data_IF_853938949602
#
_entry.id   IF_853938949602
#
_cell.length_a   1.000
_cell.length_b   1.000
_cell.length_c   1.000
_cell.angle_alpha   90.00
_cell.angle_beta   90.00
_cell.angle_gamma   90.00
#
_symmetry.space_group_name_H-M   'P 1'
#
loop_
_entity.id
_entity.type
_entity.pdbx_description
1 polymer ?
#
# COMPACT_ATOMS: atom_id res chain seq x y z
N UNK A 1 -7.48 2.99 -17.49
CA UNK A 1 -6.70 2.13 -18.34
C UNK A 1 -6.80 2.86 -19.45
N UNK A 2 -5.78 3.41 -20.48
CA UNK A 2 -6.28 3.15 -22.29
C UNK A 2 -5.58 2.37 -22.51
N UNK A 3 -6.22 1.88 -24.12
CA UNK A 3 -5.18 0.73 -24.63
C UNK A 3 -5.25 1.15 -25.82
N UNK A 4 -3.78 1.65 -26.32
CA UNK A 4 -3.41 1.67 -27.50
C UNK A 4 -3.04 0.41 -28.81
N UNK A 5 -3.69 0.16 -29.58
CA UNK A 5 -3.24 -0.75 -30.43
C UNK A 5 -3.88 -0.63 -32.18
N UNK A 6 -3.42 -0.92 -32.84
CA UNK A 6 -3.92 -0.97 -34.38
C UNK A 6 -4.46 0.35 -34.73
N UNK A 7 -3.88 1.53 -34.39
CA UNK A 7 -4.43 2.85 -34.17
C UNK A 7 -5.70 3.07 -33.68
N UNK A 8 -6.10 2.09 -32.90
CA UNK A 8 -7.26 2.16 -32.22
C UNK A 8 -6.97 2.68 -30.30
N UNK A 9 -7.74 3.03 -29.44
CA UNK A 9 -7.69 3.31 -28.29
C UNK A 9 -8.99 3.08 -27.68
N UNK A 10 -8.80 2.25 -26.55
CA UNK A 10 -9.76 1.48 -25.93
C UNK A 10 -9.92 2.00 -24.34
N UNK A 11 -11.12 2.46 -23.98
CA UNK A 11 -10.69 2.85 -22.35
C UNK A 11 -11.69 1.86 -21.67
N UNK A 12 -11.11 1.49 -20.36
CA UNK A 12 -11.99 0.91 -19.41
C UNK A 12 -11.38 1.35 -17.81
N UNK A 13 -12.42 1.12 -17.23
CA UNK A 13 -12.09 1.54 -15.21
C UNK A 13 -12.85 0.10 -14.77
N UNK A 14 -12.19 0.10 -13.58
CA UNK A 14 -12.96 -0.73 -12.45
C UNK A 14 -12.60 0.05 -11.18
N UNK A 15 -13.69 -0.32 -10.00
CA UNK A 15 -13.15 0.11 -8.66
C UNK A 15 -12.13 -0.61 -8.39
N UNK A 16 -11.16 -0.34 -7.42
CA UNK A 16 -10.21 -1.46 -6.85
C UNK A 16 -10.71 -1.70 -5.39
N UNK A 17 -11.33 -3.53 -5.88
CA UNK A 17 -12.29 -4.26 -4.77
C UNK A 17 -11.30 -3.95 -3.23
N UNK A 18 -10.77 -3.37 -2.46
CA UNK A 18 -10.22 -3.21 -1.45
C UNK A 18 -11.42 -3.25 -0.34
N UNK A 19 -10.91 -3.97 1.06
CA UNK A 19 -11.52 -4.07 1.85
C UNK A 19 -12.28 -3.02 2.38
N UNK A 20 -11.96 -1.64 2.19
CA UNK A 20 -12.46 -0.52 2.95
C UNK A 20 -13.76 -0.05 1.68
N UNK A 21 -13.59 -0.62 0.40
CA UNK A 21 -14.48 -0.07 -0.69
C UNK A 21 -15.49 -1.49 -0.73
N UNK A 22 -15.50 -2.45 -0.45
CA UNK A 22 -16.74 -3.77 -0.10
C UNK A 22 -16.92 -3.52 1.38
N UNK A 23 -16.18 -3.25 2.28
CA UNK A 23 -17.02 -2.76 3.63
C UNK A 23 -17.79 -1.59 3.70
N UNK A 24 -17.66 -0.53 2.82
CA UNK A 24 -18.38 0.95 2.70
C UNK A 24 -19.69 0.30 2.04
N UNK A 25 -19.10 -0.33 0.68
CA UNK A 25 -20.35 -0.56 -0.12
C UNK A 25 -21.35 -1.54 0.09
N UNK A 26 -20.91 -2.79 1.39
CA UNK A 26 -21.92 -3.14 2.19
C UNK A 26 -22.95 -2.54 2.59
N UNK A 27 -22.24 -1.51 3.45
CA UNK A 27 -22.84 -0.68 4.76
C UNK A 27 -23.86 0.29 3.77
N UNK A 28 -23.31 0.78 2.95
CA UNK A 28 -24.15 2.05 2.12
C UNK A 28 -23.28 2.84 2.72
N UNK A 29 -22.63 2.90 3.68
CA UNK A 29 -22.03 4.53 4.47
C UNK A 29 -20.52 4.27 4.42
N UNK A 30 -19.89 5.60 4.60
CA UNK A 30 -18.33 5.33 4.70
C UNK A 30 -17.97 4.51 6.30
N UNK A 31 -17.41 3.71 6.23
CA UNK A 31 -17.20 3.30 8.13
C UNK A 31 -15.82 2.77 7.62
N UNK A 32 -15.26 3.20 9.00
CA UNK A 32 -13.79 3.40 9.94
C UNK A 32 -13.53 4.74 9.40
N UNK A 33 -11.89 4.63 8.92
CA UNK A 33 -11.26 5.62 8.94
C UNK A 33 -10.79 6.05 7.40
N UNK A 34 -10.71 6.73 6.88
CA UNK A 34 -9.86 7.39 5.68
C UNK A 34 -9.04 8.58 6.05
N UNK A 35 -8.30 9.02 4.89
CA UNK A 35 -7.31 10.16 4.91
C UNK A 35 -7.96 11.65 6.07
N UNK A 36 -8.73 12.20 5.86
CA UNK A 36 -9.99 13.00 6.07
C UNK A 36 -10.91 12.66 6.64
N UNK A 37 -11.30 11.65 6.68
CA UNK A 37 -12.82 10.90 6.62
C UNK A 37 -12.88 10.37 7.90
N UNK A 38 -13.33 10.62 8.99
CA UNK A 38 -13.91 9.65 9.74
C UNK A 38 -15.52 9.12 9.26
N UNK A 39 -15.57 8.10 9.27
CA UNK A 39 -16.64 7.13 8.98
C UNK A 39 -17.41 6.86 10.20
N UNK A 40 -19.12 6.07 10.06
CA UNK A 40 -19.59 5.86 11.27
C UNK A 40 -18.80 4.56 11.29
N UNK A 41 -18.92 4.36 12.79
CA UNK A 41 -18.65 3.02 13.25
C UNK A 41 -19.59 1.83 12.98
N UNK A 42 -18.81 0.40 12.74
CA UNK A 42 -19.49 -0.21 11.84
C UNK A 42 -20.51 -0.71 12.68
N UNK A 43 -21.78 -1.15 11.84
CA UNK A 43 -22.94 -1.42 12.63
C UNK A 43 -23.11 -2.81 13.17
N UNK A 44 -22.04 -3.67 12.77
CA UNK A 44 -21.82 -4.86 12.98
C UNK A 44 -21.01 -5.05 13.85
N UNK A 45 -19.93 -4.32 14.57
CA UNK A 45 -19.25 -4.37 15.63
C UNK A 45 -19.90 -4.54 16.63
N UNK A 46 -19.87 -6.21 17.35
CA UNK A 46 -19.93 -5.71 18.93
C UNK A 46 -18.25 -4.93 20.27
N UNK A 47 -19.02 -4.63 21.19
CA UNK A 47 -18.20 -4.11 22.02
C UNK A 47 -17.03 -4.28 21.96
N UNK A 48 -16.39 -6.09 22.56
CA UNK A 48 -15.02 -6.51 22.01
C UNK A 48 -14.59 -6.34 20.94
N UNK A 49 -15.26 -6.21 20.06
CA UNK A 49 -14.09 -5.89 19.01
C UNK A 49 -13.85 -4.56 18.81
N UNK A 50 -14.42 -3.72 19.86
CA UNK A 50 -13.72 -2.51 19.66
C UNK A 50 -12.41 -1.62 20.35
N UNK A 51 -12.55 -3.06 21.46
CA UNK A 51 -10.73 -2.85 21.98
C UNK A 51 -9.37 -3.76 20.81
N UNK A 52 -9.90 -4.76 20.27
CA UNK A 52 -9.11 -5.21 19.27
C UNK A 52 -9.34 -4.51 18.02
N UNK A 53 -9.63 -3.46 17.86
CA UNK A 53 -10.15 -2.38 16.84
C UNK A 53 -8.52 -1.60 16.98
N UNK A 54 -8.34 -1.23 18.29
CA UNK A 54 -7.87 -0.03 18.93
C UNK A 54 -6.37 -0.75 19.12
N UNK A 55 -6.24 -1.95 18.92
CA UNK A 55 -4.66 -2.85 19.20
C UNK A 55 -4.35 -3.40 17.62
N UNK A 56 -5.13 -3.33 16.47
CA UNK A 56 -4.16 -3.75 15.66
C UNK A 56 -4.10 -3.26 14.51
N UNK A 57 -3.27 -2.54 14.39
CA UNK A 57 -2.75 -1.54 12.98
C UNK A 57 -3.88 -1.42 11.84
N UNK A 58 -4.12 -2.91 11.41
CA UNK A 58 -4.75 -2.99 9.99
C UNK A 58 -6.15 -2.82 10.32
N UNK A 59 -6.51 -2.06 11.20
CA UNK A 59 -7.96 -1.32 11.51
C UNK A 59 -7.65 0.21 11.46
N UNK A 60 -6.71 0.36 11.89
CA UNK A 60 -6.28 1.87 11.81
C UNK A 60 -5.99 2.47 10.33
N UNK A 61 -5.56 1.84 9.75
CA UNK A 61 -5.07 2.21 8.14
C UNK A 61 -6.31 1.77 7.22
N UNK A 62 -6.42 2.67 6.44
CA UNK A 62 -7.41 2.53 5.37
C UNK A 62 -6.36 1.47 4.15
N UNK A 63 -7.33 0.92 3.40
CA UNK A 63 -6.69 0.03 2.28
C UNK A 63 -6.91 0.15 0.68
N UNK A 64 -7.53 2.05 0.74
CA UNK A 64 -7.85 2.26 -0.23
C UNK A 64 -6.87 3.26 -1.42
N UNK A 65 -6.52 2.04 -1.96
CA UNK A 65 -5.11 2.72 -2.69
C UNK A 65 -5.42 3.22 -4.30
N UNK A 66 -6.12 4.34 -3.91
CA UNK A 66 -6.41 5.44 -4.88
C UNK A 66 -5.50 6.24 -5.34
N UNK A 67 -4.36 6.39 -5.23
CA UNK A 67 -3.44 7.56 -5.62
C UNK A 67 -2.60 7.41 -6.85
N UNK A 68 -1.73 5.82 -6.85
CA UNK A 68 -1.10 5.62 -8.00
C UNK A 68 -1.07 3.91 -8.05
N UNK A 69 -0.34 3.54 -9.24
CA UNK A 69 -0.26 2.49 -9.95
C UNK A 69 1.48 2.60 -10.69
N UNK A 70 2.24 1.36 -10.06
CA UNK A 70 3.21 1.29 -10.59
C UNK A 70 4.00 -0.42 -9.79
N UNK A 71 4.78 -0.83 -10.83
CA UNK A 71 5.36 -2.08 -10.88
C UNK A 71 6.56 -2.46 -9.89
N UNK A 72 6.23 -3.34 -9.28
CA UNK A 72 6.64 -4.13 -8.23
C UNK A 72 7.05 -6.09 -9.18
N UNK A 73 8.86 -6.05 -9.20
CA UNK A 73 8.58 -7.35 -9.48
C UNK A 73 8.02 -7.45 -10.97
N UNK A 74 7.50 -8.26 -11.17
CA UNK A 74 6.35 -8.97 -12.69
C UNK A 74 5.26 -8.43 -12.07
N UNK A 75 4.47 -7.82 -11.28
CA UNK A 75 3.30 -7.18 -10.92
C UNK A 75 3.14 -5.67 -11.46
N UNK A 76 1.98 -4.95 -10.94
CA UNK A 76 1.51 -3.95 -11.23
C UNK A 76 0.57 -3.79 -10.10
N UNK A 77 0.98 -2.56 -8.78
CA UNK A 77 0.12 -2.51 -7.60
C UNK A 77 -0.16 -1.52 -7.92
N UNK A 78 -1.08 -1.01 -7.49
CA UNK A 78 -2.25 0.36 -6.90
C UNK A 78 -1.62 0.81 -5.29
N UNK A 79 -1.54 1.83 -4.93
CA UNK A 79 -0.84 2.40 -3.72
C UNK A 79 -1.44 3.28 -3.28
N UNK A 80 -1.53 2.96 -1.79
CA UNK A 80 -1.99 4.57 -1.16
C UNK A 80 -0.57 4.84 -0.41
N UNK A 81 -0.76 6.12 1.00
CA UNK A 81 0.42 6.27 1.34
C UNK A 81 0.43 5.28 3.31
N UNK A 82 -0.34 4.22 2.94
CA UNK A 82 -0.34 3.08 4.07
C UNK A 82 0.50 2.23 3.84
N UNK A 83 0.23 1.02 4.85
CA UNK A 83 1.36 -0.04 4.42
C UNK A 83 0.76 -0.67 3.44
N UNK A 84 -0.34 -0.31 2.80
CA UNK A 84 -0.90 -1.33 2.01
C UNK A 84 -1.09 -1.22 0.67
N UNK A 85 -0.90 -2.64 -0.08
CA UNK A 85 -1.19 -2.20 -1.65
C UNK A 85 -1.46 -3.16 -2.34
N UNK A 86 -2.26 -3.58 -3.22
CA UNK A 86 -2.67 -4.26 -3.95
C UNK A 86 -2.42 -4.52 -5.41
N UNK A 87 -2.15 -5.51 -6.01
CA UNK A 87 -1.97 -6.23 -7.12
C UNK A 87 -2.81 -5.83 -7.94
N UNK A 88 -2.99 -5.72 -9.37
CA UNK A 88 -3.57 -5.51 -10.01
C UNK A 88 -3.46 -5.78 -11.58
N UNK A 89 -4.38 -6.55 -12.26
CA UNK A 89 -4.19 -7.14 -13.33
C UNK A 89 -4.60 -6.02 -14.83
N UNK A 90 -2.87 -5.88 -15.29
CA UNK A 90 -3.25 -4.65 -16.40
C UNK A 90 -3.84 -4.87 -17.84
N UNK A 91 -4.67 -5.56 -17.78
CA UNK A 91 -5.10 -6.76 -19.16
C UNK A 91 -6.77 -6.25 -18.59
N UNK A 92 -7.55 -6.52 -17.62
CA UNK A 92 -8.87 -6.59 -16.77
C UNK A 92 -9.14 -5.53 -15.62
N UNK A 93 -8.30 -5.32 -15.05
CA UNK A 93 -8.39 -4.27 -14.00
C UNK A 93 -8.81 -4.89 -12.87
N UNK A 94 -8.77 -6.01 -12.83
CA UNK A 94 -9.41 -6.77 -11.88
C UNK A 94 -8.02 -6.93 -10.56
N UNK A 95 -8.69 -6.95 -9.01
CA UNK A 95 -8.17 -6.81 -8.19
C UNK A 95 -7.52 -7.68 -7.13
N UNK A 96 -6.23 -7.99 -7.30
CA UNK A 96 -5.23 -9.09 -7.06
C UNK A 96 -5.22 -9.46 -5.70
N UNK A 97 -4.50 -10.23 -5.06
CA UNK A 97 -3.43 -9.62 -4.13
C UNK A 97 -3.32 -8.67 -3.00
N UNK A 98 -3.76 -8.58 -1.67
CA UNK A 98 -3.48 -7.41 -0.87
C UNK A 98 -2.21 -7.83 -0.18
N UNK A 99 -0.95 -6.74 -0.20
CA UNK A 99 0.00 -7.03 0.31
C UNK A 99 -0.12 -5.68 1.51
N UNK A 100 0.68 -6.40 2.57
CA UNK A 100 0.93 -5.61 4.06
C UNK A 100 2.52 -5.32 4.13
N UNK A 101 2.88 -4.50 3.59
CA UNK A 101 4.11 -3.76 3.71
C UNK A 101 4.94 -4.11 5.20
N UNK A 102 4.26 -4.47 6.27
CA UNK A 102 4.62 -4.50 7.52
C UNK A 102 5.02 -5.58 7.91
N UNK A 103 4.68 -6.73 7.03
CA UNK A 103 5.38 -8.12 7.66
C UNK A 103 6.39 -8.28 6.54
N UNK A 104 6.84 -7.55 5.98
CA UNK A 104 7.87 -7.61 5.06
C UNK A 104 9.18 -6.93 5.39
N UNK A 105 8.40 -5.73 5.69
CA UNK A 105 9.69 -4.44 6.54
C UNK A 105 9.43 -3.90 7.01
N UNK A 106 10.33 -3.50 8.36
CA UNK A 106 10.08 -2.68 9.32
C UNK A 106 9.42 -1.15 8.93
N UNK A 107 8.65 -0.92 8.45
CA UNK A 107 7.88 0.60 7.70
C UNK A 107 6.32 0.37 8.30
N UNK A 108 5.67 1.60 8.87
CA UNK A 108 4.48 1.79 8.97
C UNK A 108 3.36 2.65 7.76
N UNK A 109 4.26 3.17 7.02
CA UNK A 109 3.66 3.45 5.93
C UNK A 109 5.08 3.99 4.94
N UNK A 110 4.42 3.97 3.20
CA UNK A 110 5.49 4.55 2.50
C UNK A 110 4.69 5.18 1.57
N UNK A 111 5.55 5.60 0.65
CA UNK A 111 4.39 6.64 -0.33
C UNK A 111 4.14 6.38 -2.02
N UNK A 112 3.51 6.99 -2.34
CA UNK A 112 2.79 6.40 -3.64
C UNK A 112 3.48 6.62 -4.86
N UNK A 113 4.50 7.03 -4.71
CA UNK A 113 5.81 7.87 -5.51
C UNK A 113 7.25 7.15 -5.49
N UNK A 114 6.71 5.49 -5.73
CA UNK A 114 8.26 5.01 -6.06
C UNK A 114 9.10 5.35 -7.27
N UNK A 115 10.62 5.38 -6.95
CA UNK A 115 11.38 5.48 -8.13
C UNK A 115 11.71 3.82 -8.73
N UNK A 116 11.56 4.22 -9.82
CA UNK A 116 11.41 2.63 -10.53
C UNK A 116 12.60 2.79 -11.87
N UNK A 117 13.67 1.67 -11.30
CA UNK A 117 14.51 1.50 -12.32
C UNK A 117 14.74 0.07 -13.34
N UNK A 118 15.87 0.01 -13.85
CA UNK A 118 15.67 -1.14 -14.72
C UNK A 118 15.62 -2.53 -14.11
N UNK A 119 16.49 -2.32 -12.44
CA UNK A 119 16.60 -3.83 -12.09
C UNK A 119 15.96 -3.45 -10.70
N UNK A 120 15.28 -2.53 -9.93
CA UNK A 120 14.83 -2.38 -8.81
C UNK A 120 13.83 -1.23 -8.95
N UNK A 121 12.79 -1.42 -7.88
CA UNK A 121 11.67 -0.11 -7.12
C UNK A 121 12.37 0.02 -6.02
N UNK A 122 12.43 1.13 -5.95
CA UNK A 122 12.84 1.85 -4.68
C UNK A 122 11.50 2.63 -4.46
N UNK A 123 11.29 2.73 -3.02
CA UNK A 123 10.29 3.69 -1.94
C UNK A 123 10.62 3.71 -0.80
N UNK A 124 10.50 5.18 -0.05
CA UNK A 124 10.64 5.50 1.13
C UNK A 124 9.59 5.36 2.36
N UNK A 125 9.87 4.82 3.14
CA UNK A 125 9.01 4.57 4.20
C UNK A 125 9.08 4.97 5.26
N UNK A 126 8.13 4.96 6.07
CA UNK A 126 8.07 5.57 7.67
C UNK A 126 8.38 4.15 8.27
N UNK A 127 9.39 3.96 9.04
CA UNK A 127 9.60 3.10 10.30
C UNK A 127 9.73 3.36 11.61
N UNK A 128 9.39 2.93 12.50
CA UNK A 128 9.20 3.43 13.69
C UNK A 128 10.53 1.95 14.64
N UNK A 129 10.88 2.56 15.33
CA UNK A 129 12.21 2.00 16.09
C UNK A 129 11.86 2.07 17.73
N UNK A 130 12.94 1.21 18.55
CA UNK A 130 13.02 1.87 19.82
C UNK A 130 14.18 3.26 20.23
N UNK A 131 14.50 3.67 19.26
CA UNK A 131 15.08 5.16 19.27
C UNK A 131 14.40 6.40 19.28
N UNK A 132 13.31 6.02 18.25
CA UNK A 132 12.27 6.83 17.20
C UNK A 132 12.13 6.50 16.31
N UNK A 133 11.25 7.09 15.46
CA UNK A 133 10.93 7.16 14.08
C UNK A 133 12.24 7.43 13.24
N UNK A 134 11.89 6.54 12.10
CA UNK A 134 13.18 6.75 11.15
C UNK A 134 12.36 6.95 9.44
N UNK A 135 12.94 7.39 8.17
CA UNK A 135 12.62 6.93 6.97
C UNK A 135 13.93 5.91 6.45
N UNK A 136 13.08 5.23 5.79
CA UNK A 136 13.76 4.09 5.38
C UNK A 136 13.42 3.99 4.16
N UNK A 137 14.91 3.93 3.33
CA UNK A 137 14.72 3.73 1.78
C UNK A 137 14.62 2.07 1.47
N UNK A 138 13.47 1.82 0.51
CA UNK A 138 13.02 0.42 0.70
C UNK A 138 13.59 0.11 -0.68
N UNK A 139 14.29 -0.90 -1.29
CA UNK A 139 14.60 -1.71 -2.34
C UNK A 139 13.58 -2.42 -2.57
N UNK A 140 13.42 -2.93 -3.51
CA UNK A 140 12.21 -4.11 -4.18
C UNK A 140 12.82 -4.43 -5.52
N UNK A 141 13.47 -5.80 -5.42
CA UNK A 141 14.24 -6.34 -6.68
C UNK A 141 13.08 -6.34 -7.56
N UNK A 142 13.40 -6.54 -8.64
CA UNK A 142 12.46 -6.60 -9.99
C UNK A 142 12.55 -8.17 -10.54
N UNK A 143 13.63 -8.98 -10.58
CA UNK A 143 14.22 -10.41 -10.47
C UNK A 143 14.56 -11.11 -9.06
N UNK A 144 14.16 -12.10 -8.69
CA UNK A 144 14.67 -12.85 -7.31
C UNK A 144 16.11 -13.18 -7.69
N UNK A 145 17.12 -13.57 -6.81
CA UNK A 145 18.26 -14.34 -6.90
C UNK A 145 18.29 -15.20 -8.11
N UNK A 146 19.29 -15.22 -9.10
CA UNK A 146 19.61 -15.63 -10.14
C UNK A 146 18.63 -15.83 -11.01
N UNK A 147 17.84 -14.66 -11.08
CA UNK A 147 16.94 -14.37 -12.26
C UNK A 147 15.67 -14.76 -12.63
N UNK A 148 15.48 -15.84 -11.84
CA UNK A 148 14.38 -16.27 -11.08
C UNK A 148 13.12 -15.64 -10.84
N UNK A 149 11.64 -15.67 -10.86
CA UNK A 149 10.77 -14.75 -10.70
C UNK A 149 10.31 -15.22 -9.23
N UNK A 150 10.85 -14.40 -8.38
CA UNK A 150 10.46 -13.97 -6.73
C UNK A 150 9.17 -13.03 -6.34
N UNK A 151 8.86 -13.00 -5.55
CA UNK A 151 7.52 -12.78 -4.78
C UNK A 151 8.75 -10.83 -4.42
N UNK A 152 8.58 -9.56 -5.04
CA UNK A 152 9.16 -8.62 -4.99
C UNK A 152 9.31 -8.02 -3.37
N UNK A 153 8.16 -8.21 -2.64
CA UNK A 153 7.85 -8.27 -1.23
C UNK A 153 8.90 -9.05 -0.74
N UNK A 154 8.89 -10.66 -0.68
CA UNK A 154 9.65 -11.30 0.23
C UNK A 154 11.39 -10.73 0.28
N UNK A 155 11.74 -10.53 -1.34
CA UNK A 155 12.87 -10.58 -1.51
C UNK A 155 13.43 -8.46 -1.16
N UNK A 156 12.42 -8.07 -0.55
CA UNK A 156 12.32 -6.38 -0.30
C UNK A 156 14.05 -6.53 0.99
N UNK A 157 14.25 -5.40 1.24
CA UNK A 157 15.33 -4.98 1.97
C UNK A 157 15.34 -3.33 1.78
N UNK A 158 15.66 -3.10 3.69
CA UNK A 158 16.24 -1.59 3.89
C UNK A 158 17.25 -1.17 3.58
N UNK A 159 18.31 -0.34 2.15
CA UNK A 159 18.91 -0.07 2.34
C UNK A 159 19.93 1.28 2.48
N UNK A 160 18.47 1.79 3.00
CA UNK A 160 19.83 3.09 3.44
C UNK A 160 18.22 3.61 5.21
N UNK A 161 19.01 4.36 5.65
CA UNK A 161 17.97 4.81 7.12
C UNK A 161 18.44 6.02 7.43
N UNK A 162 17.12 7.35 7.66
CA UNK A 162 18.01 8.23 8.10
C UNK A 162 16.66 8.66 9.40
N UNK A 163 17.39 8.80 10.55
CA UNK A 163 16.35 9.38 11.51
C UNK A 163 15.89 10.79 11.51
N UNK A 164 14.80 10.88 12.13
CA UNK A 164 13.58 12.11 12.12
C UNK A 164 14.34 12.92 13.23
N UNK A 165 14.64 14.02 12.17
CA UNK A 165 14.70 15.34 12.98
C UNK A 165 14.15 15.76 14.29
N UNK A 166 12.38 15.93 14.07
CA UNK A 166 11.60 15.56 15.38
C UNK A 166 11.50 14.43 15.55
N UNK A 167 11.49 13.54 16.49
CA UNK A 167 11.43 12.09 17.14
C UNK A 167 10.08 12.30 17.29
N UNK A 168 8.99 12.93 17.82
CA UNK A 168 7.47 12.92 18.12
C UNK A 168 7.03 13.72 17.05
N UNK A 169 7.37 13.92 15.93
CA UNK A 169 6.80 14.63 14.39
C UNK A 169 7.62 14.72 13.91
N UNK A 170 7.40 12.91 13.16
CA UNK A 170 8.16 12.69 11.79
C UNK A 170 7.14 13.26 10.55
N UNK A 171 8.05 13.74 9.56
CA UNK A 171 7.18 14.72 8.68
C UNK A 171 6.61 13.75 7.72
N UNK A 172 5.14 14.42 7.01
CA UNK A 172 4.55 13.28 6.02
C UNK A 172 5.88 13.75 4.82
N UNK A 173 5.61 12.29 4.12
CA UNK A 173 5.90 12.15 2.98
C UNK A 173 5.16 11.68 2.28
N UNK A 174 4.93 12.32 0.79
CA UNK A 174 4.17 12.08 -0.11
C UNK A 174 4.67 11.42 -1.28
#
# INVERSE_FOLDING_TARGET
MFRFADGQVQYQNRFLESQSYQRDTRAQAIVGRHFATQGRPDPCRTIMRNLRSKLVLSEQFTDNCQISVYPYGDGLYALTETPYAYRVDPTNLHTGEKVDLTQHLSVVSHTAHPHVTRTCTYNIGQGVTLTGPRYNICQFPRTGPQGQASDPFKAAKIVASVACRWRTSPCYMH
#
